data_IF_447399320835
#
_entry.id   IF_447399320835
#
_cell.length_a   1.000
_cell.length_b   1.000
_cell.length_c   1.000
_cell.angle_alpha   90.00
_cell.angle_beta   90.00
_cell.angle_gamma   90.00
#
_symmetry.space_group_name_H-M   'P 1'
#
loop_
_entity.id
_entity.type
_entity.pdbx_description
1 polymer ?
#
# COMPACT_ATOMS: atom_id res chain seq x y z
N UNK A 1 19.93 4.49 -8.67
CA UNK A 1 18.93 3.84 -7.79
C UNK A 1 18.56 4.93 -6.60
N UNK A 2 18.04 5.79 -6.29
CA UNK A 2 17.97 6.52 -5.16
C UNK A 2 17.49 5.57 -4.17
N UNK A 3 18.45 5.09 -3.00
CA UNK A 3 18.08 4.40 -1.67
C UNK A 3 16.98 5.39 -1.32
N UNK A 4 15.78 4.88 -0.50
CA UNK A 4 15.05 5.16 0.18
C UNK A 4 15.25 5.32 1.50
N UNK A 5 15.04 6.80 1.98
CA UNK A 5 15.69 6.76 3.49
C UNK A 5 14.07 5.80 4.27
N UNK A 6 14.47 4.99 5.29
CA UNK A 6 13.99 4.58 6.52
C UNK A 6 13.04 5.61 6.68
N UNK A 7 12.33 6.62 6.64
CA UNK A 7 11.91 7.53 7.36
C UNK A 7 11.05 7.70 5.73
N UNK A 8 11.36 7.54 4.58
CA UNK A 8 10.37 6.96 3.07
C UNK A 8 9.95 6.15 3.33
N UNK A 9 10.30 4.94 3.81
CA UNK A 9 9.97 3.95 3.43
C UNK A 9 8.31 3.52 4.38
N UNK A 10 8.96 4.13 6.08
CA UNK A 10 7.77 4.48 7.26
C UNK A 10 6.25 5.07 6.37
N UNK A 11 6.72 6.34 5.57
CA UNK A 11 5.69 7.14 5.33
C UNK A 11 5.14 6.71 3.74
N UNK A 12 5.43 6.14 3.26
CA UNK A 12 4.86 5.06 2.02
C UNK A 12 4.22 4.13 2.75
N UNK A 13 4.68 3.52 3.42
CA UNK A 13 4.17 2.32 4.56
C UNK A 13 2.57 2.76 4.59
N UNK A 14 2.95 4.08 5.48
CA UNK A 14 1.65 4.49 6.15
C UNK A 14 0.57 4.69 4.68
N UNK A 15 1.12 5.29 3.84
CA UNK A 15 0.38 5.84 2.68
C UNK A 15 -0.87 4.95 2.46
N UNK A 16 0.14 3.33 2.13
CA UNK A 16 -0.62 2.04 1.41
C UNK A 16 -1.12 1.90 2.70
N UNK A 17 -1.08 1.35 3.99
CA UNK A 17 -2.24 0.86 5.14
C UNK A 17 -3.33 2.12 5.45
N UNK A 18 -3.29 3.47 4.98
CA UNK A 18 -4.56 4.09 4.90
C UNK A 18 -5.44 3.90 3.81
N UNK A 19 -4.69 3.99 2.58
CA UNK A 19 -5.25 3.60 1.57
C UNK A 19 -5.94 1.85 1.32
N UNK A 20 -5.94 1.67 2.36
CA UNK A 20 -5.89 -0.08 2.38
C UNK A 20 -6.88 -0.23 3.61
N UNK A 21 -8.35 -0.24 3.12
CA UNK A 21 -9.51 -0.57 4.35
C UNK A 21 -9.60 -1.91 5.05
N UNK A 22 -8.82 -2.76 4.31
CA UNK A 22 -8.73 -4.20 4.44
C UNK A 22 -6.92 -4.65 5.38
N UNK A 23 -6.05 -3.65 5.09
CA UNK A 23 -4.92 -3.42 5.62
C UNK A 23 -5.21 -3.13 7.17
N UNK A 24 -4.30 -4.33 7.75
CA UNK A 24 -4.16 -4.65 9.19
C UNK A 24 -3.34 -3.05 9.65
N UNK A 25 -3.90 -2.25 10.34
CA UNK A 25 -3.55 -0.95 11.12
C UNK A 25 -2.00 -1.84 11.88
N UNK A 26 -1.12 -0.50 11.25
CA UNK A 26 0.15 -0.67 11.81
C UNK A 26 0.39 0.62 11.98
N UNK A 27 0.62 0.80 13.50
CA UNK A 27 1.28 1.97 14.08
C UNK A 27 2.94 2.67 13.72
N UNK A 28 2.94 3.94 13.26
CA UNK A 28 3.74 4.51 12.97
C UNK A 28 5.11 4.47 14.27
N UNK A 29 4.80 4.71 15.80
CA UNK A 29 5.92 3.68 16.43
C UNK A 29 6.27 2.31 16.23
N UNK A 30 5.64 1.53 15.50
CA UNK A 30 5.78 0.00 15.53
C UNK A 30 6.83 -0.01 14.27
N UNK A 31 6.50 1.09 12.97
CA UNK A 31 7.18 1.24 11.66
C UNK A 31 8.62 1.40 11.84
N UNK A 32 8.75 2.68 13.19
CA UNK A 32 9.86 3.00 13.29
C UNK A 32 11.03 2.00 14.20
N UNK A 33 10.55 1.39 15.31
CA UNK A 33 11.25 0.07 15.48
C UNK A 33 11.92 -1.32 14.86
N UNK A 34 11.37 -1.16 13.28
CA UNK A 34 11.70 -1.81 12.88
C UNK A 34 12.93 -1.46 11.86
N UNK A 35 13.31 -2.72 11.14
CA UNK A 35 14.72 -2.13 10.26
C UNK A 35 14.55 -1.97 9.09
N UNK A 36 15.11 -1.49 8.19
CA UNK A 36 14.90 -0.96 7.01
C UNK A 36 14.08 -2.40 6.15
N UNK A 37 15.10 -3.44 6.38
CA UNK A 37 14.88 -5.11 5.58
C UNK A 37 13.31 -4.97 6.40
N UNK A 38 12.85 -5.22 6.93
CA UNK A 38 11.51 -5.22 7.31
C UNK A 38 10.60 -4.49 6.61
N UNK A 39 11.24 -3.12 6.88
CA UNK A 39 9.81 -2.08 5.68
C UNK A 39 9.81 -2.54 4.68
N UNK A 40 11.30 -2.56 3.74
CA UNK A 40 10.90 -2.87 2.43
C UNK A 40 10.05 -4.09 2.40
N UNK A 41 10.32 -5.36 3.10
CA UNK A 41 9.07 -6.54 2.79
C UNK A 41 7.97 -6.12 3.20
N UNK A 42 7.58 -5.33 3.78
CA UNK A 42 6.07 -4.73 4.14
C UNK A 42 5.69 -4.27 3.19
N UNK A 43 6.56 -3.28 2.71
CA UNK A 43 6.18 -1.88 1.60
C UNK A 43 5.91 -3.03 0.43
N UNK A 44 6.41 -3.99 -0.09
CA UNK A 44 6.44 -5.27 -1.24
C UNK A 44 5.24 -5.79 -1.00
N UNK A 45 4.61 -6.00 0.12
CA UNK A 45 3.86 -7.10 0.63
C UNK A 45 2.51 -6.37 0.05
N UNK A 46 2.44 -5.04 0.45
CA UNK A 46 1.25 -3.68 0.44
C UNK A 46 1.24 -3.71 -0.78
N UNK A 47 2.21 -3.17 -1.53
CA UNK A 47 2.33 -3.11 -3.01
C UNK A 47 1.55 -4.17 -3.78
N UNK A 48 1.99 -5.15 -3.44
CA UNK A 48 1.45 -6.72 -4.03
C UNK A 48 0.33 -6.86 -3.29
N UNK A 49 -0.97 -6.90 -2.69
CA UNK A 49 -1.85 -6.99 -2.14
C UNK A 49 -2.61 -5.67 -3.03
N UNK A 50 -2.25 -4.25 -3.28
CA UNK A 50 -2.83 -3.66 -4.06
C UNK A 50 -2.71 -3.32 -5.81
N UNK A 51 -1.47 -4.64 -5.54
CA UNK A 51 -1.47 -5.21 -7.27
C UNK A 51 -2.94 -5.89 -7.53
N UNK A 52 -3.09 -7.09 -6.94
CA UNK A 52 -4.08 -7.91 -7.02
C UNK A 52 -5.20 -7.27 -7.26
N UNK A 53 -5.53 -6.02 -6.17
CA UNK A 53 -7.23 -5.53 -6.06
C UNK A 53 -7.50 -4.51 -7.55
N UNK A 54 -6.36 -4.09 -7.98
CA UNK A 54 -6.20 -3.43 -9.39
C UNK A 54 -6.52 -4.23 -10.56
N UNK A 55 -6.22 -5.58 -9.99
CA UNK A 55 -6.85 -7.13 -11.33
C UNK A 55 -8.19 -7.61 -10.98
N UNK A 56 -8.68 -7.33 -9.85
CA UNK A 56 -9.85 -7.75 -9.34
C UNK A 56 -10.78 -6.83 -9.91
N UNK A 57 -11.80 -6.52 -10.74
CA UNK A 57 -12.88 -6.52 -10.96
C UNK A 57 -13.47 -5.07 -11.23
N UNK A 58 -13.28 -3.92 -10.09
CA UNK A 58 -13.53 -2.65 -9.34
C UNK A 58 -13.23 -1.80 -10.66
N UNK A 59 -12.44 -1.89 -11.45
CA UNK A 59 -11.93 -0.97 -12.51
C UNK A 59 -13.26 -1.06 -13.69
N UNK A 60 -13.70 -2.37 -13.69
CA UNK A 60 -14.61 -2.76 -14.57
C UNK A 60 -16.32 -2.84 -14.14
N UNK A 61 -16.33 -2.66 -13.00
CA UNK A 61 -17.55 -1.90 -12.07
C UNK A 61 -17.68 -0.58 -12.45
N UNK A 62 -16.77 0.30 -12.07
CA UNK A 62 -16.21 1.24 -12.50
C UNK A 62 -16.91 1.94 -13.85
N UNK A 63 -16.66 1.64 -14.57
CA UNK A 63 -16.37 1.57 -15.84
C UNK A 63 -17.82 1.62 -16.72
N UNK A 64 -18.66 0.36 -16.09
CA UNK A 64 -19.88 -0.09 -16.26
C UNK A 64 -20.76 1.10 -15.86
N UNK A 65 -20.39 1.56 -14.50
CA UNK A 65 -21.29 2.54 -13.93
C UNK A 65 -21.15 3.84 -14.47
N UNK A 66 -19.78 4.02 -14.84
CA UNK A 66 -20.00 5.56 -15.92
C UNK A 66 -20.05 5.60 -17.45
N UNK A 67 -20.94 4.49 -17.56
CA UNK A 67 -20.87 4.22 -19.12
C UNK A 67 -22.37 4.47 -19.36
N UNK A 68 -23.33 5.10 -18.49
CA UNK A 68 -24.83 5.08 -18.83
C UNK A 68 -24.50 6.48 -19.20
N UNK A 69 -24.55 7.01 -20.47
CA UNK A 69 -24.83 8.25 -21.35
C UNK A 69 -25.05 7.99 -22.69
#
# INVERSE_FOLDING_TARGET
>A
MQKLSKQDLIDIIGILVESDPNSTPISYDNLNLMDEETLEKIKANLERTKSNRSHEGWLDELAKTCSKD
#
